data_IF_089277222274
#
_entry.id   IF_089277222274
#
_cell.length_a   1.000
_cell.length_b   1.000
_cell.length_c   1.000
_cell.angle_alpha   90.00
_cell.angle_beta   90.00
_cell.angle_gamma   90.00
#
_symmetry.space_group_name_H-M   'P 1'
#
loop_
_entity.id
_entity.type
_entity.pdbx_description
1 polymer ?
#
# COMPACT_ATOMS: atom_id res chain seq x y z
N UNK A 1 -14.32 -8.15 -25.03
CA UNK A 1 -15.18 -7.19 -24.23
C UNK A 1 -15.87 -8.20 -23.52
N UNK A 2 -15.19 -8.10 -22.02
CA UNK A 2 -15.65 -9.27 -21.06
C UNK A 2 -16.84 -8.96 -20.55
N UNK A 3 -17.59 -10.13 -20.12
CA UNK A 3 -19.35 -10.35 -19.78
C UNK A 3 -18.96 -9.82 -18.18
N UNK A 4 -17.63 -9.80 -17.45
CA UNK A 4 -17.35 -9.73 -16.06
C UNK A 4 -17.04 -8.29 -15.63
N UNK A 5 -17.08 -7.34 -16.47
CA UNK A 5 -16.91 -6.13 -16.37
C UNK A 5 -17.55 -4.87 -15.69
N UNK A 6 -19.13 -5.55 -15.87
CA UNK A 6 -20.36 -5.17 -15.06
C UNK A 6 -20.24 -5.43 -13.71
N UNK A 7 -19.65 -6.01 -13.39
CA UNK A 7 -19.92 -6.17 -11.68
C UNK A 7 -18.44 -6.22 -10.76
N UNK A 8 -17.34 -5.83 -11.35
CA UNK A 8 -16.11 -5.35 -10.79
C UNK A 8 -16.43 -3.54 -10.29
N UNK A 9 -16.91 -3.29 -8.96
CA UNK A 9 -16.27 -2.16 -8.22
C UNK A 9 -15.66 -1.41 -8.69
N UNK A 10 -15.56 -0.52 -9.74
CA UNK A 10 -14.86 0.69 -10.18
C UNK A 10 -14.28 1.25 -9.10
N UNK A 11 -12.85 0.85 -8.58
CA UNK A 11 -12.19 1.30 -7.63
C UNK A 11 -12.09 3.10 -7.30
N UNK A 12 -13.10 3.58 -7.05
CA UNK A 12 -12.87 4.91 -6.59
C UNK A 12 -11.27 5.26 -6.73
N UNK A 13 -11.40 6.63 -7.79
CA UNK A 13 -9.45 7.26 -7.36
C UNK A 13 -10.02 8.06 -5.67
N UNK A 14 -8.55 7.38 -5.22
CA UNK A 14 -8.22 8.27 -3.58
C UNK A 14 -8.87 9.42 -3.78
N UNK A 15 -9.98 9.76 -3.19
CA UNK A 15 -10.20 11.35 -2.80
C UNK A 15 -9.09 11.66 -1.97
N UNK A 16 -8.63 13.18 -2.36
CA UNK A 16 -7.32 13.46 -1.82
C UNK A 16 -7.94 14.65 -1.11
N UNK A 17 -8.68 14.08 0.27
CA UNK A 17 -9.41 14.85 1.48
C UNK A 17 -8.54 15.77 2.43
N UNK A 18 -8.80 16.49 2.92
CA UNK A 18 -7.41 17.69 3.14
C UNK A 18 -7.36 16.85 4.54
N UNK A 19 -6.38 16.17 4.50
CA UNK A 19 -5.78 15.57 6.08
C UNK A 19 -5.30 15.73 7.34
N UNK A 20 -4.36 17.02 6.38
CA UNK A 20 -3.43 17.94 7.43
C UNK A 20 -4.21 17.67 8.84
N UNK A 21 -5.00 18.47 9.23
CA UNK A 21 -5.10 18.63 10.18
C UNK A 21 -5.24 16.81 11.45
N UNK A 22 -5.54 16.05 10.67
CA UNK A 22 -5.66 14.62 11.39
C UNK A 22 -4.06 13.81 11.22
N UNK A 23 -3.15 14.27 10.31
CA UNK A 23 -2.00 14.14 10.00
C UNK A 23 -0.89 14.74 11.36
N UNK A 24 -1.70 15.72 11.12
CA UNK A 24 -0.66 16.60 12.54
C UNK A 24 -1.11 15.73 13.94
N UNK A 25 -2.00 15.78 13.92
CA UNK A 25 -2.63 14.71 15.68
C UNK A 25 -1.79 13.21 15.27
N UNK A 26 -2.06 12.81 14.46
CA UNK A 26 -1.10 11.15 14.33
C UNK A 26 0.60 11.53 14.61
N UNK A 27 1.20 12.70 13.93
CA UNK A 27 2.47 12.72 13.93
C UNK A 27 3.22 13.46 16.01
N UNK A 28 2.05 13.98 16.25
CA UNK A 28 1.93 14.55 17.19
C UNK A 28 2.42 13.34 18.74
N UNK A 29 1.54 12.29 18.63
CA UNK A 29 1.21 11.16 19.06
C UNK A 29 2.19 10.66 18.75
N UNK A 30 2.22 10.18 18.06
CA UNK A 30 3.29 9.39 17.79
C UNK A 30 4.49 9.68 18.23
N UNK A 31 5.28 10.78 18.41
CA UNK A 31 6.20 11.69 19.09
C UNK A 31 6.39 11.24 20.26
N UNK A 32 5.08 11.35 21.02
CA UNK A 32 4.65 11.00 22.40
C UNK A 32 5.05 9.65 22.54
N UNK A 33 4.43 8.64 22.10
CA UNK A 33 4.99 7.44 22.21
C UNK A 33 6.18 7.09 22.31
N UNK A 34 7.05 7.50 21.08
CA UNK A 34 8.54 7.64 21.12
C UNK A 34 9.55 7.91 22.34
N UNK A 35 9.02 9.30 22.42
CA UNK A 35 9.56 9.79 23.79
C UNK A 35 9.52 9.18 24.94
N UNK A 36 8.15 9.01 24.85
CA UNK A 36 8.19 8.42 26.16
C UNK A 36 8.63 6.66 25.97
N UNK A 37 8.75 5.88 25.41
CA UNK A 37 9.30 4.65 25.31
C UNK A 37 10.86 4.52 25.48
N UNK A 38 11.87 5.63 24.41
CA UNK A 38 13.35 5.92 23.64
C UNK A 38 14.03 6.58 24.87
N UNK A 39 13.35 7.61 25.64
CA UNK A 39 13.70 8.74 26.89
C UNK A 39 13.17 8.35 28.16
N UNK A 40 12.27 7.74 28.38
CA UNK A 40 11.36 7.72 29.82
C UNK A 40 11.03 8.69 30.36
N UNK A 41 10.71 9.70 29.24
CA UNK A 41 9.49 10.67 29.77
C UNK A 41 8.55 10.50 30.94
N UNK A 42 8.17 10.70 31.58
CA UNK A 42 6.37 10.72 32.14
C UNK A 42 5.69 12.14 31.82
N UNK A 43 4.45 11.50 31.26
CA UNK A 43 3.48 12.52 31.18
C UNK A 43 3.34 12.74 29.65
N UNK A 44 2.71 13.65 30.05
CA UNK A 44 2.44 14.65 28.34
C UNK A 44 3.46 15.45 27.61
N UNK A 45 4.73 15.45 28.52
CA UNK A 45 5.88 16.28 28.04
C UNK A 45 6.55 15.81 27.35
N UNK A 46 7.28 16.12 25.74
CA UNK A 46 8.05 15.37 24.81
C UNK A 46 9.55 16.34 25.88
N UNK A 47 10.45 15.47 25.49
CA UNK A 47 12.11 16.14 25.73
C UNK A 47 12.37 17.03 24.81
N UNK A 48 13.68 17.68 25.13
CA UNK A 48 13.79 19.20 24.64
C UNK A 48 14.03 18.53 22.64
N UNK A 49 14.83 17.64 22.60
CA UNK A 49 15.25 17.02 21.28
C UNK A 49 13.74 16.72 19.95
N UNK A 50 12.84 15.70 20.83
CA UNK A 50 11.53 15.47 20.12
C UNK A 50 11.13 16.64 19.87
N UNK A 51 10.95 17.90 20.88
CA UNK A 51 10.58 19.01 20.75
C UNK A 51 10.63 20.02 19.49
N UNK A 52 11.98 20.16 19.85
CA UNK A 52 12.50 20.47 18.59
C UNK A 52 12.54 19.90 17.05
N UNK A 53 12.46 19.30 17.12
CA UNK A 53 12.20 18.06 15.42
C UNK A 53 10.48 17.89 15.40
N UNK A 54 9.89 18.35 16.60
CA UNK A 54 8.53 18.27 15.88
C UNK A 54 7.66 19.76 15.61
N UNK A 55 8.64 20.81 15.92
CA UNK A 55 8.13 22.14 15.74
C UNK A 55 8.98 22.41 14.58
N UNK A 56 10.17 22.05 13.92
CA UNK A 56 10.73 22.01 12.43
C UNK A 56 9.72 21.21 11.63
N UNK A 57 8.94 19.96 11.91
CA UNK A 57 8.12 19.09 11.01
C UNK A 57 7.16 19.96 10.94
N UNK A 58 5.96 21.01 12.32
CA UNK A 58 5.11 21.29 11.85
C UNK A 58 5.44 22.52 10.84
N UNK A 59 5.93 23.28 11.04
CA UNK A 59 6.67 24.49 10.22
C UNK A 59 6.49 24.15 8.91
N UNK A 60 7.41 22.98 8.43
CA UNK A 60 7.49 22.34 7.10
C UNK A 60 6.12 21.97 5.95
N UNK A 61 5.17 21.48 7.29
CA UNK A 61 4.10 20.90 7.05
C UNK A 61 3.29 22.40 6.37
N UNK A 62 3.55 23.50 7.16
CA UNK A 62 2.63 24.45 7.01
C UNK A 62 2.98 24.68 5.70
N UNK A 63 4.56 24.57 5.25
CA UNK A 63 4.44 25.50 4.08
C UNK A 63 4.89 24.71 2.81
N UNK A 64 4.15 23.41 2.71
CA UNK A 64 3.75 22.34 1.90
C UNK A 64 3.42 22.96 0.46
N UNK A 65 4.24 22.95 -0.67
CA UNK A 65 3.95 23.19 -1.91
C UNK A 65 2.89 22.63 -2.75
N UNK A 66 2.40 21.52 -2.54
CA UNK A 66 1.21 20.80 -2.66
C UNK A 66 0.28 21.53 -2.25
N UNK A 67 -0.21 22.38 -0.95
CA UNK A 67 -1.21 22.65 -0.55
C UNK A 67 -2.31 21.98 0.03
N UNK A 68 -3.37 21.94 -0.73
CA UNK A 68 -4.51 21.19 0.03
C UNK A 68 -4.95 19.98 -0.89
N UNK A 69 -4.35 19.71 -2.04
CA UNK A 69 -3.84 18.50 -2.92
C UNK A 69 -3.06 17.87 -2.30
N UNK A 70 -2.66 17.77 -1.10
CA UNK A 70 -1.27 16.98 -0.29
C UNK A 70 -1.59 15.59 -0.33
N UNK A 71 -1.06 14.83 -0.53
CA UNK A 71 -0.95 13.20 -0.77
C UNK A 71 -0.74 13.19 0.86
N UNK A 72 -1.15 11.67 1.32
CA UNK A 72 -1.08 11.01 3.04
C UNK A 72 0.69 11.58 2.61
N UNK A 73 1.18 11.56 3.64
CA UNK A 73 2.70 11.97 3.94
C UNK A 73 3.83 10.68 3.88
N UNK A 74 3.26 9.36 4.02
CA UNK A 74 3.38 8.23 3.65
C UNK A 74 3.47 7.88 1.95
N UNK A 75 2.80 8.20 1.37
CA UNK A 75 2.64 8.35 -0.19
C UNK A 75 3.27 9.59 -1.05
N UNK A 76 4.02 10.68 -0.27
CA UNK A 76 4.56 11.66 -0.86
C UNK A 76 6.14 11.80 -1.32
N UNK A 77 5.85 12.24 -2.66
CA UNK A 77 6.99 11.87 -3.39
C UNK A 77 8.18 12.73 -2.94
N UNK A 78 7.76 14.12 -2.09
CA UNK A 78 8.95 14.91 -1.98
C UNK A 78 9.17 14.60 -0.45
N UNK A 79 11.09 14.99 -0.26
CA UNK A 79 11.55 14.81 0.82
C UNK A 79 11.26 16.35 1.50
N UNK A 80 10.61 16.55 2.35
CA UNK A 80 9.89 17.43 3.53
C UNK A 80 10.86 17.90 4.02
N UNK A 81 11.61 17.44 4.51
CA UNK A 81 13.03 17.50 5.17
C UNK A 81 14.53 17.30 4.55
N UNK A 82 15.33 17.60 5.44
CA UNK A 82 16.80 17.22 5.15
C UNK A 82 17.19 16.03 5.92
N UNK A 83 18.29 15.18 4.76
CA UNK A 83 18.50 14.14 5.08
C UNK A 83 18.49 13.56 6.79
N UNK A 84 19.36 14.65 7.88
CA UNK A 84 19.56 14.06 8.89
C UNK A 84 18.14 14.29 9.79
N UNK A 85 17.15 15.08 9.16
CA UNK A 85 15.83 15.52 10.58
C UNK A 85 14.84 14.24 9.69
N UNK A 86 14.80 13.85 8.47
CA UNK A 86 14.16 12.84 7.90
C UNK A 86 14.86 11.23 8.83
N UNK A 87 15.83 11.03 8.47
CA UNK A 87 15.87 9.55 9.06
C UNK A 87 15.77 9.96 10.68
N UNK A 88 16.12 10.49 11.25
CA UNK A 88 15.05 11.01 12.55
C UNK A 88 13.83 10.70 12.50
N UNK A 89 12.66 11.33 11.69
CA UNK A 89 11.43 10.93 11.45
C UNK A 89 10.88 10.11 11.48
N UNK A 90 11.60 8.91 10.21
CA UNK A 90 11.59 7.97 10.12
C UNK A 90 11.79 6.49 10.91
N UNK A 91 12.54 7.25 11.78
CA UNK A 91 12.92 6.94 12.86
C UNK A 91 11.86 6.39 14.09
N UNK A 92 11.24 7.52 14.36
CA UNK A 92 10.24 7.91 14.93
C UNK A 92 9.17 7.25 14.87
N UNK A 93 8.68 6.88 13.29
CA UNK A 93 7.56 6.69 12.58
C UNK A 93 7.44 5.51 12.94
N UNK A 94 8.51 4.78 12.55
CA UNK A 94 8.73 3.25 12.49
C UNK A 94 9.03 2.40 14.09
N UNK A 95 9.06 3.08 14.99
CA UNK A 95 9.50 2.95 16.00
C UNK A 95 7.75 2.88 16.69
N UNK A 96 7.32 4.24 16.72
CA UNK A 96 6.01 4.38 17.21
C UNK A 96 4.78 3.26 16.33
N UNK A 97 5.02 2.46 15.28
CA UNK A 97 4.32 1.99 14.45
C UNK A 97 4.77 0.31 15.19
N UNK A 98 5.68 0.16 15.31
CA UNK A 98 6.15 -1.22 16.32
C UNK A 98 5.72 -0.97 17.46
N UNK A 99 5.27 -0.04 18.34
CA UNK A 99 4.78 0.21 19.31
C UNK A 99 3.18 0.20 19.31
N UNK A 100 2.65 0.14 18.63
CA UNK A 100 1.19 -0.91 18.84
C UNK A 100 0.95 -2.16 18.25
N UNK A 101 2.02 -2.50 17.48
CA UNK A 101 1.82 -3.98 17.17
C UNK A 101 2.40 -5.19 18.81
N UNK A 102 3.42 -4.03 19.70
CA UNK A 102 3.44 -4.78 21.29
C UNK A 102 2.44 -4.61 22.06
N UNK A 103 1.29 -3.74 22.02
CA UNK A 103 0.43 -3.64 22.53
C UNK A 103 -1.11 -4.19 22.69
N UNK A 104 -1.23 -4.35 21.37
CA UNK A 104 -2.00 -4.96 21.32
C UNK A 104 -1.93 -6.21 19.58
N UNK A 105 -1.16 -7.19 20.07
CA UNK A 105 -1.00 -8.49 19.48
C UNK A 105 -1.93 -8.90 18.87
N UNK A 106 -3.23 -9.43 19.64
CA UNK A 106 -4.21 -9.85 19.05
C UNK A 106 -4.65 -9.17 17.53
N UNK A 107 -4.46 -8.13 17.84
CA UNK A 107 -5.37 -6.93 16.37
C UNK A 107 -4.98 -7.11 15.04
N UNK A 108 -3.17 -7.14 15.58
CA UNK A 108 -2.36 -6.89 14.35
C UNK A 108 -2.34 -8.18 13.98
N UNK A 109 -2.42 -9.98 14.66
CA UNK A 109 -2.89 -10.88 14.24
C UNK A 109 -3.57 -10.89 13.12
N UNK A 110 -4.88 -10.36 13.56
CA UNK A 110 -6.76 -10.12 12.78
C UNK A 110 -6.35 -9.92 11.73
N UNK A 111 -5.75 -8.32 11.43
CA UNK A 111 -5.63 -7.81 9.99
C UNK A 111 -4.25 -8.80 9.31
N UNK A 112 -3.39 -9.17 10.10
CA UNK A 112 -2.38 -10.29 9.10
C UNK A 112 -3.48 -11.41 8.58
N UNK A 113 -3.88 -12.19 9.24
CA UNK A 113 -4.59 -13.39 9.17
C UNK A 113 -5.72 -12.86 7.68
N UNK A 114 -6.73 -11.56 7.62
CA UNK A 114 -7.55 -11.02 6.72
C UNK A 114 -6.51 -10.31 5.50
N UNK A 115 -5.42 -10.21 5.63
CA UNK A 115 -4.62 -9.99 4.65
C UNK A 115 -4.21 -10.81 3.78
N UNK A 116 -3.50 -12.24 4.82
CA UNK A 116 -3.35 -13.22 4.13
C UNK A 116 -4.80 -14.07 3.13
N UNK A 117 -5.92 -13.78 4.07
CA UNK A 117 -6.81 -14.41 3.36
C UNK A 117 -7.40 -13.79 2.34
N UNK A 118 -6.89 -12.30 1.52
CA UNK A 118 -6.95 -11.87 0.41
C UNK A 118 -6.00 -12.45 -0.54
N UNK A 119 -4.15 -12.66 -0.02
CA UNK A 119 -3.78 -13.12 -0.85
C UNK A 119 -3.19 -14.16 -0.96
N UNK A 120 -4.13 -15.44 -0.38
CA UNK A 120 -5.04 -16.51 -0.70
C UNK A 120 -5.97 -16.51 -1.94
N UNK A 121 -6.71 -16.10 -2.05
CA UNK A 121 -7.86 -15.52 -2.46
C UNK A 121 -7.02 -14.92 -4.49
N UNK A 122 -6.23 -14.33 -4.37
CA UNK A 122 -5.96 -13.79 -5.44
C UNK A 122 -4.71 -14.75 -6.19
N UNK A 123 -4.16 -15.11 -5.52
CA UNK A 123 -3.38 -16.52 -5.66
C UNK A 123 -4.04 -17.63 -6.32
N UNK A 124 -5.18 -17.70 -6.33
CA UNK A 124 -5.88 -18.84 -6.17
C UNK A 124 -6.57 -18.71 -7.76
N UNK A 125 -7.11 -17.36 -7.77
CA UNK A 125 -7.22 -16.67 -9.09
C UNK A 125 -6.09 -16.74 -10.34
N UNK A 126 -4.76 -16.23 -9.87
CA UNK A 126 -3.92 -15.99 -10.73
C UNK A 126 -3.48 -17.57 -11.10
N UNK A 127 -3.80 -18.50 -9.88
CA UNK A 127 -3.43 -20.32 -11.03
C UNK A 127 -4.91 -20.57 -11.78
N UNK A 128 -5.90 -20.26 -11.85
CA UNK A 128 -7.21 -20.59 -12.29
C UNK A 128 -6.95 -20.37 -13.71
N UNK A 129 -6.59 -18.46 -13.88
CA UNK A 129 -6.44 -18.01 -15.10
C UNK A 129 -5.08 -18.14 -15.83
N UNK A 130 -4.48 -18.99 -15.36
CA UNK A 130 -3.04 -19.42 -16.27
C UNK A 130 -3.48 -20.41 -16.06
N UNK A 131 -4.39 -21.73 -15.83
CA UNK A 131 -4.99 -22.72 -16.17
C UNK A 131 -5.67 -22.84 -17.20
N UNK A 132 -6.83 -21.51 -17.57
CA UNK A 132 -7.68 -21.05 -18.47
C UNK A 132 -6.89 -21.10 -19.66
N UNK A 133 -5.58 -19.84 -19.50
CA UNK A 133 -4.85 -19.69 -20.58
C UNK A 133 -4.17 -20.69 -21.41
N UNK A 134 -3.46 -21.84 -20.38
CA UNK A 134 -2.99 -22.68 -21.30
C UNK A 134 -4.12 -23.98 -21.66
N UNK A 135 -5.63 -23.97 -21.55
CA UNK A 135 -6.34 -24.73 -21.95
C UNK A 135 -6.60 -24.51 -23.68
N UNK A 136 -7.01 -22.76 -23.30
CA UNK A 136 -7.36 -21.90 -24.48
C UNK A 136 -6.49 -22.29 -25.74
N UNK A 137 -4.74 -22.31 -25.29
CA UNK A 137 -3.64 -22.24 -25.85
C UNK A 137 -3.95 -23.66 -26.83
N UNK A 138 -3.91 -24.51 -25.40
CA UNK A 138 -3.49 -26.00 -26.22
C UNK A 138 -5.05 -26.55 -27.42
N UNK A 139 -6.59 -25.96 -27.01
CA UNK A 139 -7.36 -26.08 -27.63
C UNK A 139 -7.20 -25.42 -28.95
N UNK A 140 -6.49 -23.52 -29.29
CA UNK A 140 -6.60 -23.48 -30.00
C UNK A 140 -5.18 -23.89 -31.31
N UNK A 141 -4.23 -24.29 -30.81
CA UNK A 141 -3.08 -25.19 -31.66
C UNK A 141 -4.01 -26.42 -31.84
N UNK A 142 -4.28 -26.98 -31.34
CA UNK A 142 -5.33 -28.16 -31.93
C UNK A 142 -6.23 -28.10 -33.08
N UNK A 143 -6.79 -27.17 -32.79
CA UNK A 143 -7.96 -26.69 -33.82
C UNK A 143 -7.23 -26.09 -35.04
N UNK A 144 -5.76 -25.46 -34.97
CA UNK A 144 -4.64 -24.74 -36.38
C UNK A 144 -4.42 -26.02 -36.71
N UNK A 145 -3.74 -26.64 -35.89
CA UNK A 145 -3.65 -28.45 -36.26
C UNK A 145 -4.62 -29.03 -37.29
N UNK A 146 -5.65 -29.29 -36.86
CA UNK A 146 -6.98 -29.87 -37.54
C UNK A 146 -7.24 -29.02 -39.18
N UNK A 147 -7.37 -27.63 -39.20
CA UNK A 147 -7.08 -26.83 -40.18
C UNK A 147 -6.47 -27.25 -41.17
N UNK A 148 -4.80 -27.55 -40.51
CA UNK A 148 -3.71 -27.43 -41.30
C UNK A 148 -4.17 -28.90 -42.40
N UNK A 149 -4.41 -29.65 -41.38
CA UNK A 149 -4.96 -30.98 -41.93
C UNK A 149 -5.83 -31.04 -42.94
N UNK A 150 -7.12 -30.50 -42.73
CA UNK A 150 -7.68 -30.20 -43.30
C UNK A 150 -7.76 -29.46 -45.09
N UNK A 151 -6.72 -28.91 -44.88
CA UNK A 151 -6.46 -28.23 -46.19
C UNK A 151 -5.33 -28.93 -47.10
N UNK A 152 -4.54 -29.85 -46.34
CA UNK A 152 -3.77 -30.65 -47.10
C UNK A 152 -4.45 -32.16 -47.53
N UNK A 153 -5.71 -32.38 -46.76
CA UNK A 153 -6.45 -33.12 -47.58
C UNK A 153 -7.27 -32.84 -48.69
N UNK A 154 -7.38 -31.38 -48.99
CA UNK A 154 -8.49 -30.76 -49.81
C UNK A 154 -7.30 -30.68 -51.34
N UNK A 155 -6.02 -30.65 -50.73
CA UNK A 155 -4.75 -30.08 -52.44
C UNK A 155 -4.35 -31.83 -52.60
N UNK A 156 -4.68 -32.45 -52.02
CA UNK A 156 -4.69 -34.04 -52.45
C UNK A 156 -5.65 -34.64 -53.04
N UNK A 157 -6.36 -33.92 -53.08
CA UNK A 157 -7.83 -34.53 -53.92
C UNK A 157 -8.13 -33.72 -54.51
N UNK A 158 -7.19 -32.68 -55.49
CA UNK A 158 -7.68 -32.18 -56.40
C UNK A 158 -6.88 -32.77 -57.76
#
# INVERSE_FOLDING_TARGET
MGMFDRFLPKKKPVEIKNNIPKEKESIKKSFGVYCNKNHGTKGEKLCPKCTALLATVMTKMNRCPYGITKPICDRCEIQCFGDKNNKMFNEIMSASSTGMMFKHPIMAFKHKMASMSVDYSKSKQEKNEREKAEAKAKNAAEKAKAREEAKKKKEEKK
#
